data_IF_198737931938
#
_entry.id   IF_198737931938
#
_cell.length_a   1.000
_cell.length_b   1.000
_cell.length_c   1.000
_cell.angle_alpha   90.00
_cell.angle_beta   90.00
_cell.angle_gamma   90.00
#
_symmetry.space_group_name_H-M   'P 1'
#
loop_
_entity.id
_entity.type
_entity.pdbx_description
1 polymer ?
#
# COMPACT_ATOMS: atom_id res chain seq x y z
N UNK A 1 -19.55 -46.44 50.04
CA UNK A 1 -21.17 -46.68 49.56
C UNK A 1 -21.60 -45.92 48.39
N UNK A 2 -20.93 -46.51 47.21
CA UNK A 2 -21.69 -46.55 45.74
C UNK A 2 -22.67 -45.27 45.27
N UNK A 3 -22.87 -44.79 44.64
CA UNK A 3 -22.75 -45.94 42.96
C UNK A 3 -22.30 -44.60 41.64
N UNK A 4 -21.66 -44.61 40.91
CA UNK A 4 -21.01 -44.88 39.61
C UNK A 4 -22.12 -45.36 38.86
N UNK A 5 -22.17 -44.78 37.38
CA UNK A 5 -23.01 -45.43 36.75
C UNK A 5 -22.77 -44.66 34.79
N UNK A 6 -21.67 -45.22 35.17
CA UNK A 6 -20.68 -45.01 33.51
C UNK A 6 -22.02 -45.83 32.50
N UNK A 7 -22.55 -45.30 31.38
CA UNK A 7 -22.87 -45.44 30.14
C UNK A 7 -21.67 -45.44 29.11
N UNK A 8 -20.81 -46.17 28.55
CA UNK A 8 -20.42 -46.23 27.10
C UNK A 8 -21.46 -46.80 26.29
N UNK A 9 -21.43 -46.20 24.98
CA UNK A 9 -21.63 -47.14 24.08
C UNK A 9 -21.21 -46.97 22.77
N UNK A 10 -20.61 -47.27 22.18
CA UNK A 10 -20.24 -47.75 20.41
C UNK A 10 -20.21 -46.15 19.51
N UNK A 11 -18.96 -45.90 19.14
CA UNK A 11 -18.18 -46.78 17.80
C UNK A 11 -19.29 -47.03 16.84
N UNK A 12 -19.61 -46.27 15.87
CA UNK A 12 -19.48 -46.91 14.34
C UNK A 12 -19.47 -45.98 13.71
N UNK A 13 -18.41 -45.65 12.66
CA UNK A 13 -18.37 -46.10 11.72
C UNK A 13 -19.08 -45.95 10.39
N UNK A 14 -18.72 -44.65 9.75
CA UNK A 14 -18.77 -44.17 8.39
C UNK A 14 -17.95 -42.79 7.98
N UNK A 15 -17.20 -43.34 7.17
CA UNK A 15 -16.82 -42.41 6.20
C UNK A 15 -17.74 -42.24 5.06
N UNK A 16 -18.23 -41.42 4.37
CA UNK A 16 -18.49 -40.74 3.05
C UNK A 16 -19.56 -39.80 2.99
N UNK A 17 -19.33 -38.92 1.83
CA UNK A 17 -20.47 -38.01 1.37
C UNK A 17 -20.17 -36.40 2.31
N UNK A 18 -19.56 -35.42 1.55
CA UNK A 18 -19.86 -35.03 0.23
C UNK A 18 -20.19 -34.45 -0.36
N UNK A 19 -20.74 -33.08 -0.42
CA UNK A 19 -21.42 -32.30 -0.88
C UNK A 19 -23.13 -32.26 -0.46
N UNK A 20 -23.53 -32.30 0.05
CA UNK A 20 -25.14 -31.49 -0.22
C UNK A 20 -25.93 -30.64 0.79
N UNK A 21 -25.89 -29.52 1.35
CA UNK A 21 -26.90 -28.48 1.91
C UNK A 21 -26.22 -27.19 1.88
N UNK A 22 -27.24 -26.65 0.30
CA UNK A 22 -27.12 -25.89 0.54
C UNK A 22 -28.65 -25.46 -0.98
N UNK A 23 -29.41 -26.17 -0.72
CA UNK A 23 -30.73 -25.35 -1.22
C UNK A 23 -32.38 -26.21 -0.41
N UNK A 24 -32.20 -25.17 0.72
CA UNK A 24 -33.72 -24.80 1.82
C UNK A 24 -33.56 -23.57 2.04
N UNK A 25 -33.32 -22.90 2.21
CA UNK A 25 -33.14 -21.27 3.26
C UNK A 25 -33.28 -19.81 2.07
N UNK A 26 -33.24 -20.20 1.04
CA UNK A 26 -33.53 -19.68 -0.43
C UNK A 26 -34.97 -18.95 -0.47
N UNK A 27 -36.27 -20.42 0.03
CA UNK A 27 -37.30 -19.56 -0.25
C UNK A 27 -38.15 -19.25 0.50
N UNK A 28 -37.61 -18.22 1.87
CA UNK A 28 -38.24 -17.74 2.78
C UNK A 28 -38.23 -16.38 2.71
N UNK A 29 -37.31 -15.85 1.48
CA UNK A 29 -37.10 -14.23 1.38
C UNK A 29 -38.10 -14.26 -0.30
N UNK A 30 -38.94 -14.68 -0.27
CA UNK A 30 -39.96 -14.79 -1.49
C UNK A 30 -41.27 -14.61 -1.33
N UNK A 31 -41.42 -14.07 -0.15
CA UNK A 31 -43.03 -13.50 -0.29
C UNK A 31 -43.24 -11.65 -0.64
N UNK A 32 -43.76 -11.48 -1.47
CA UNK A 32 -44.53 -10.13 -2.03
C UNK A 32 -43.29 -9.63 -2.90
N UNK A 33 -43.11 -10.09 -4.36
CA UNK A 33 -43.37 -8.80 -5.36
C UNK A 33 -43.06 -9.74 -6.46
N UNK A 34 -44.03 -9.53 -7.00
CA UNK A 34 -44.09 -9.97 -8.84
C UNK A 34 -43.48 -9.24 -9.63
N UNK A 35 -42.17 -9.55 -10.22
CA UNK A 35 -41.72 -9.06 -11.23
C UNK A 35 -40.94 -10.10 -12.16
N UNK A 36 -41.02 -9.79 -12.95
CA UNK A 36 -40.73 -10.73 -14.28
C UNK A 36 -38.88 -10.83 -14.72
N UNK A 37 -37.89 -9.95 -13.40
CA UNK A 37 -36.76 -10.06 -13.94
C UNK A 37 -35.83 -10.66 -12.98
N UNK A 38 -36.36 -11.41 -11.67
CA UNK A 38 -35.66 -12.26 -10.90
C UNK A 38 -34.60 -12.91 -11.67
N UNK A 39 -35.02 -13.87 -12.97
CA UNK A 39 -34.37 -14.71 -13.61
C UNK A 39 -32.90 -14.24 -14.04
N UNK A 40 -32.61 -12.80 -14.62
CA UNK A 40 -31.93 -12.25 -15.12
C UNK A 40 -30.93 -11.61 -14.04
N UNK A 41 -31.20 -11.44 -13.18
CA UNK A 41 -29.77 -10.76 -11.71
C UNK A 41 -29.48 -11.79 -11.14
N UNK A 42 -30.42 -13.14 -11.21
CA UNK A 42 -29.92 -14.47 -10.29
C UNK A 42 -28.51 -14.73 -11.04
N UNK A 43 -29.03 -14.91 -12.56
CA UNK A 43 -28.21 -15.59 -13.49
C UNK A 43 -26.41 -14.82 -13.08
N UNK A 44 -26.50 -13.38 -13.58
CA UNK A 44 -25.96 -12.12 -13.59
C UNK A 44 -24.85 -12.49 -12.05
N UNK A 45 -25.72 -12.43 -10.94
CA UNK A 45 -24.90 -12.61 -9.94
C UNK A 45 -23.94 -14.34 -9.69
N UNK A 46 -24.95 -14.95 -9.77
CA UNK A 46 -23.97 -16.32 -9.92
C UNK A 46 -22.75 -16.33 -10.81
N UNK A 47 -22.50 -15.73 -12.52
CA UNK A 47 -21.27 -15.64 -12.94
C UNK A 47 -20.24 -14.75 -12.10
N UNK A 48 -21.42 -13.52 -11.69
CA UNK A 48 -20.05 -12.48 -10.75
C UNK A 48 -18.87 -13.41 -9.48
N UNK A 49 -20.17 -14.39 -8.72
CA UNK A 49 -19.35 -15.61 -7.98
C UNK A 49 -18.79 -16.70 -7.88
N UNK A 50 -18.80 -16.55 -9.91
CA UNK A 50 -17.87 -17.84 -10.32
C UNK A 50 -16.96 -17.30 -10.99
N UNK A 51 -16.33 -16.00 -11.15
CA UNK A 51 -15.27 -15.43 -11.38
C UNK A 51 -14.84 -14.56 -10.12
N UNK A 52 -15.36 -14.91 -9.62
CA UNK A 52 -14.45 -14.42 -7.98
C UNK A 52 -13.28 -15.50 -7.67
N UNK A 53 -12.25 -15.57 -7.31
CA UNK A 53 -11.02 -15.94 -6.60
C UNK A 53 -11.46 -16.86 -5.03
N UNK A 54 -10.50 -17.99 -5.31
CA UNK A 54 -11.33 -18.39 -3.83
C UNK A 54 -11.25 -17.89 -2.36
N UNK A 55 -10.34 -16.69 -2.58
CA UNK A 55 -9.82 -15.79 -1.25
C UNK A 55 -10.98 -14.38 -0.90
N UNK A 56 -11.69 -14.42 -2.76
CA UNK A 56 -12.94 -13.70 -2.52
C UNK A 56 -14.00 -14.68 -2.12
N UNK A 57 -14.33 -15.34 -2.80
CA UNK A 57 -15.49 -16.17 -2.23
C UNK A 57 -15.16 -16.86 -0.86
N UNK A 58 -14.01 -17.11 -0.14
CA UNK A 58 -14.35 -16.96 1.50
C UNK A 58 -14.66 -15.68 1.92
N UNK A 59 -13.88 -14.99 1.65
CA UNK A 59 -14.59 -13.08 2.26
C UNK A 59 -15.76 -13.14 1.67
N UNK A 60 -16.17 -13.34 1.10
CA UNK A 60 -18.28 -13.33 0.49
C UNK A 60 -18.77 -13.79 1.24
N UNK A 61 -18.35 -15.66 1.89
CA UNK A 61 -19.17 -16.36 2.68
C UNK A 61 -18.85 -16.06 3.94
N UNK A 62 -18.24 -15.14 4.72
CA UNK A 62 -17.76 -15.00 5.98
C UNK A 62 -18.75 -13.78 6.24
N UNK A 63 -18.71 -12.83 5.41
CA UNK A 63 -19.73 -11.38 5.30
C UNK A 63 -20.88 -12.07 5.28
N UNK A 64 -21.51 -12.95 4.55
CA UNK A 64 -22.84 -13.31 4.41
C UNK A 64 -23.09 -14.34 5.74
N UNK A 65 -22.11 -14.89 5.94
CA UNK A 65 -22.44 -15.29 7.74
C UNK A 65 -22.84 -14.42 8.92
N UNK A 66 -22.08 -13.08 8.59
CA UNK A 66 -21.80 -12.37 9.79
C UNK A 66 -23.44 -11.45 9.49
N UNK A 67 -23.53 -11.24 8.19
CA UNK A 67 -25.21 -10.63 7.86
C UNK A 67 -26.20 -11.64 8.51
N UNK A 68 -26.07 -12.76 8.56
CA UNK A 68 -26.75 -13.92 9.27
C UNK A 68 -27.28 -13.61 10.31
N UNK A 69 -26.13 -13.69 11.06
CA UNK A 69 -25.71 -13.51 12.16
C UNK A 69 -26.54 -12.26 12.68
N UNK A 70 -26.61 -11.61 12.58
CA UNK A 70 -26.82 -9.73 12.76
C UNK A 70 -28.43 -9.92 12.97
N UNK A 71 -29.01 -9.17 14.26
CA UNK A 71 -30.63 -8.94 14.59
C UNK A 71 -31.27 -8.31 13.34
N UNK A 72 -32.28 -8.91 13.31
CA UNK A 72 -33.71 -8.81 12.00
C UNK A 72 -33.29 -7.45 11.54
N UNK A 73 -33.39 -6.51 12.87
CA UNK A 73 -33.54 -5.49 12.27
C UNK A 73 -32.81 -4.62 11.54
N UNK A 74 -31.34 -5.39 11.99
CA UNK A 74 -30.29 -4.26 11.39
C UNK A 74 -29.84 -5.31 10.08
N UNK A 75 -30.09 -6.53 10.08
CA UNK A 75 -30.19 -6.83 8.62
C UNK A 75 -31.29 -6.04 7.86
N UNK A 76 -32.29 -5.80 7.87
CA UNK A 76 -32.99 -4.91 7.23
C UNK A 76 -32.85 -3.61 7.18
N UNK A 77 -32.25 -2.92 8.13
CA UNK A 77 -31.30 -1.35 7.82
C UNK A 77 -30.13 -1.33 6.61
N UNK A 78 -29.47 -2.87 6.81
CA UNK A 78 -28.72 -3.06 5.90
C UNK A 78 -29.26 -3.29 4.05
N UNK A 79 -30.54 -3.78 4.05
CA UNK A 79 -31.28 -4.25 2.98
C UNK A 79 -31.39 -2.60 2.20
N UNK A 80 -32.12 -1.89 3.29
CA UNK A 80 -32.26 -0.46 2.75
C UNK A 80 -31.25 -0.12 2.70
N UNK A 81 -30.55 0.35 3.30
CA UNK A 81 -29.37 1.57 2.80
C UNK A 81 -28.46 0.63 1.50
N UNK A 82 -28.52 -0.62 0.86
CA UNK A 82 -28.16 -1.19 -0.31
C UNK A 82 -28.76 -0.64 -1.10
N UNK A 83 -30.17 -0.62 -1.32
CA UNK A 83 -31.17 0.24 -1.92
C UNK A 83 -31.04 1.46 -2.38
N UNK A 84 -30.87 1.84 -1.28
CA UNK A 84 -30.55 3.74 -1.21
C UNK A 84 -29.20 3.37 -2.36
N UNK A 85 -28.48 3.12 -2.45
CA UNK A 85 -27.35 3.22 -2.81
C UNK A 85 -27.34 2.83 -3.93
N UNK A 86 -28.23 2.14 -4.85
CA UNK A 86 -28.31 1.32 -5.84
C UNK A 86 -29.30 2.34 -7.21
N UNK A 87 -30.25 3.02 -5.88
CA UNK A 87 -30.92 4.38 -6.88
C UNK A 87 -30.37 5.62 -6.80
N UNK A 88 -29.27 6.05 -6.01
CA UNK A 88 -28.53 6.97 -6.79
C UNK A 88 -28.02 7.08 -7.93
N UNK A 89 -28.64 8.72 -7.95
CA UNK A 89 -27.40 9.23 -9.76
C UNK A 89 -26.76 8.87 -10.06
N UNK A 90 -26.03 8.69 -9.07
CA UNK A 90 -24.18 8.94 -9.00
C UNK A 90 -23.63 7.36 -8.20
N UNK A 91 -24.36 6.64 -8.13
CA UNK A 91 -23.91 5.22 -7.39
C UNK A 91 -22.83 4.92 -7.65
N UNK A 92 -22.04 4.82 -8.75
CA UNK A 92 -20.65 4.30 -9.33
C UNK A 92 -19.46 5.44 -8.15
N UNK A 93 -19.83 6.67 -8.31
CA UNK A 93 -19.08 7.44 -7.68
C UNK A 93 -19.07 7.62 -6.00
N UNK A 94 -20.27 6.89 -5.85
CA UNK A 94 -20.54 7.25 -4.19
C UNK A 94 -19.45 5.83 -3.74
N UNK A 95 -19.67 4.48 -4.23
CA UNK A 95 -19.03 3.32 -4.12
C UNK A 95 -17.53 3.37 -3.96
N UNK A 96 -16.98 4.30 -5.34
CA UNK A 96 -15.59 5.06 -5.26
C UNK A 96 -15.12 5.81 -3.78
N UNK A 97 -15.76 6.56 -3.30
CA UNK A 97 -16.27 7.53 -2.28
C UNK A 97 -16.02 6.34 -0.95
N UNK A 98 -16.79 5.59 -0.89
CA UNK A 98 -16.94 4.60 -0.06
C UNK A 98 -15.78 3.61 0.53
N UNK A 99 -15.27 3.37 -0.69
CA UNK A 99 -14.31 2.66 -0.57
C UNK A 99 -12.95 3.14 -0.21
N UNK A 100 -12.66 4.35 -0.98
CA UNK A 100 -11.68 5.09 -0.14
C UNK A 100 -11.65 5.37 1.06
N UNK A 101 -12.92 5.29 1.31
CA UNK A 101 -13.15 6.41 2.90
C UNK A 101 -12.77 5.20 4.29
N UNK A 102 -13.41 3.74 3.48
CA UNK A 102 -12.76 2.57 4.07
C UNK A 102 -11.65 2.09 4.27
N UNK A 103 -10.53 2.23 3.14
CA UNK A 103 -9.64 1.82 2.86
C UNK A 103 -8.62 3.29 3.70
N UNK A 104 -9.00 4.30 3.95
CA UNK A 104 -8.05 5.33 4.66
C UNK A 104 -8.61 5.00 6.03
N UNK A 105 -9.93 4.75 6.55
CA UNK A 105 -9.86 4.55 8.30
C UNK A 105 -9.03 3.80 8.15
N UNK A 106 -9.07 2.34 7.25
CA UNK A 106 -7.15 1.73 7.89
C UNK A 106 -6.11 1.60 8.27
N UNK A 107 -6.12 3.06 7.95
CA UNK A 107 -4.81 4.26 8.07
C UNK A 107 -5.05 4.70 8.83
N UNK A 108 -5.71 4.44 10.29
CA UNK A 108 -5.65 5.54 11.43
C UNK A 108 -5.70 4.61 12.43
N UNK A 109 -5.35 5.47 13.96
CA UNK A 109 -4.83 4.44 14.82
C UNK A 109 -6.55 4.06 15.28
N UNK A 110 -6.16 2.67 16.13
CA UNK A 110 -8.16 2.57 16.94
C UNK A 110 -8.61 3.76 17.43
N UNK A 111 -7.55 4.63 18.59
CA UNK A 111 -8.24 5.86 19.19
C UNK A 111 -9.05 7.02 18.00
N UNK A 112 -8.57 6.85 17.11
CA UNK A 112 -9.14 8.25 15.89
C UNK A 112 -9.93 7.70 15.30
N UNK A 113 -10.04 6.07 15.30
CA UNK A 113 -11.72 5.51 14.14
C UNK A 113 -12.86 5.28 15.81
N UNK A 114 -12.40 5.43 17.11
CA UNK A 114 -13.32 5.28 17.92
C UNK A 114 -13.77 6.76 17.80
N UNK A 115 -12.94 8.12 17.93
CA UNK A 115 -13.44 9.05 18.11
C UNK A 115 -14.05 9.36 16.86
N UNK A 116 -14.06 9.32 15.38
CA UNK A 116 -14.78 9.30 14.90
C UNK A 116 -16.47 8.43 14.62
N UNK A 117 -16.31 7.51 15.79
CA UNK A 117 -17.36 6.66 15.23
C UNK A 117 -18.13 7.50 16.84
N UNK A 118 -17.79 7.89 17.96
CA UNK A 118 -18.28 8.50 18.82
C UNK A 118 -19.06 9.99 18.07
N UNK A 119 -18.88 10.72 16.77
CA UNK A 119 -19.31 11.79 16.82
C UNK A 119 -20.76 11.22 15.68
N UNK A 120 -21.66 11.89 16.21
CA UNK A 120 -23.30 11.51 16.00
C UNK A 120 -23.43 12.19 14.69
N UNK A 121 -22.81 13.49 14.79
CA UNK A 121 -23.62 15.00 13.73
C UNK A 121 -22.72 14.34 12.49
N UNK A 122 -23.57 14.36 11.43
CA UNK A 122 -22.54 14.24 10.40
C UNK A 122 -21.44 15.93 9.65
N UNK A 123 -21.52 16.79 10.07
CA UNK A 123 -21.16 17.81 9.51
C UNK A 123 -19.71 18.15 10.56
N UNK A 124 -19.76 17.38 12.15
CA UNK A 124 -18.56 17.46 13.13
C UNK A 124 -17.68 16.17 12.33
N UNK A 125 -18.72 15.13 12.19
CA UNK A 125 -17.81 13.95 11.44
C UNK A 125 -17.12 14.01 10.13
N UNK A 126 -17.35 15.38 9.19
CA UNK A 126 -16.41 15.22 8.25
C UNK A 126 -15.64 16.63 8.02
N UNK A 127 -15.76 17.37 9.25
CA UNK A 127 -14.85 18.27 9.50
C UNK A 127 -13.60 17.30 10.62
N UNK A 128 -13.65 16.39 11.39
CA UNK A 128 -12.87 15.69 11.94
C UNK A 128 -11.97 14.86 10.52
N UNK A 129 -12.56 14.17 10.01
CA UNK A 129 -12.00 13.47 8.83
C UNK A 129 -11.39 14.44 8.06
N UNK A 130 -11.24 15.74 7.70
CA UNK A 130 -11.18 16.93 7.49
C UNK A 130 -9.27 16.63 7.92
N UNK A 131 -10.00 17.46 9.28
CA UNK A 131 -8.68 17.57 9.81
C UNK A 131 -7.50 16.21 10.30
N UNK A 132 -8.20 15.04 10.27
CA UNK A 132 -7.00 13.94 10.59
C UNK A 132 -6.35 14.08 9.27
N UNK A 133 -6.90 14.04 7.80
CA UNK A 133 -6.52 14.28 6.67
C UNK A 133 -5.49 15.36 6.28
N UNK A 134 -5.94 16.72 6.89
CA UNK A 134 -4.61 17.48 7.11
C UNK A 134 -3.48 16.79 8.07
N UNK A 135 -3.61 16.43 9.01
CA UNK A 135 -2.53 15.80 9.83
C UNK A 135 -1.89 14.80 9.54
N UNK A 136 -2.47 14.11 8.01
CA UNK A 136 -2.01 13.25 7.55
C UNK A 136 -0.93 13.73 6.61
N UNK A 137 -1.55 14.73 5.56
CA UNK A 137 -1.09 15.36 4.73
C UNK A 137 -0.03 16.16 4.71
N UNK A 138 -0.40 17.09 5.60
CA UNK A 138 0.91 17.58 6.35
C UNK A 138 2.10 16.47 6.73
N UNK A 139 2.75 16.87 5.81
CA UNK A 139 4.17 15.69 6.47
C UNK A 139 4.30 16.86 7.89
N UNK A 140 3.99 16.12 8.73
CA UNK A 140 4.51 17.03 10.12
C UNK A 140 5.82 17.74 10.05
N UNK A 141 5.64 18.76 9.76
CA UNK A 141 6.92 19.80 9.90
C UNK A 141 7.39 18.92 10.78
N UNK A 142 8.39 18.56 10.78
CA UNK A 142 9.39 17.90 11.45
C UNK A 142 9.22 18.86 12.81
N UNK A 143 8.83 18.88 13.93
CA UNK A 143 7.83 19.90 15.06
C UNK A 143 8.81 20.84 15.00
N UNK A 144 8.37 22.26 15.10
CA UNK A 144 9.14 23.51 15.53
C UNK A 144 9.59 23.06 16.47
N UNK A 145 11.04 22.62 16.36
CA UNK A 145 12.01 22.18 17.46
C UNK A 145 12.73 20.85 17.03
N UNK A 146 11.69 19.78 16.06
CA UNK A 146 12.05 18.35 15.97
C UNK A 146 14.01 18.90 15.24
N UNK A 147 14.91 17.72 15.37
CA UNK A 147 16.21 17.81 14.91
C UNK A 147 16.52 17.81 13.50
N UNK A 148 16.69 18.89 12.47
CA UNK A 148 16.85 18.83 11.09
C UNK A 148 18.54 18.20 11.15
N UNK A 149 18.82 17.25 10.24
CA UNK A 149 19.65 16.70 9.68
C UNK A 149 20.43 17.77 8.76
N UNK A 150 21.61 17.86 9.06
CA UNK A 150 22.62 19.04 8.50
C UNK A 150 23.21 18.30 7.31
N UNK A 151 24.00 18.67 6.23
CA UNK A 151 24.16 18.14 5.10
C UNK A 151 25.50 17.38 5.27
N UNK A 152 26.30 17.73 5.95
CA UNK A 152 27.05 16.83 6.87
C UNK A 152 26.93 15.68 7.62
N UNK A 153 25.66 15.53 8.36
CA UNK A 153 25.25 14.78 9.18
C UNK A 153 24.59 13.72 7.94
N UNK A 154 24.01 13.95 6.95
CA UNK A 154 23.42 13.03 5.58
C UNK A 154 24.95 12.45 5.10
N UNK A 155 26.10 13.27 4.80
CA UNK A 155 27.19 12.40 4.09
C UNK A 155 27.47 11.77 5.16
N UNK A 156 27.86 12.11 6.54
CA UNK A 156 28.25 11.00 7.54
C UNK A 156 27.37 9.17 7.26
N UNK A 157 26.28 9.49 7.69
CA UNK A 157 25.11 8.79 7.25
C UNK A 157 25.06 7.61 6.44
N UNK A 158 25.19 8.63 5.29
CA UNK A 158 25.60 7.91 3.78
C UNK A 158 27.20 7.14 3.57
N UNK A 159 28.10 7.74 4.33
CA UNK A 159 29.02 6.84 4.55
C UNK A 159 28.75 5.32 5.06
N UNK A 160 27.93 5.38 6.24
CA UNK A 160 28.25 4.68 7.00
C UNK A 160 26.92 3.11 6.72
N UNK A 161 26.15 3.98 5.66
CA UNK A 161 25.37 2.88 4.67
C UNK A 161 26.30 2.13 3.54
N UNK A 162 27.10 3.05 2.78
CA UNK A 162 28.14 2.01 2.36
C UNK A 162 28.63 1.40 2.62
N UNK A 163 29.42 1.97 3.63
CA UNK A 163 30.49 0.71 4.23
C UNK A 163 29.58 -0.35 4.82
N UNK A 164 28.17 -0.48 5.49
CA UNK A 164 27.73 -1.24 5.86
C UNK A 164 27.09 -2.38 4.45
N UNK A 165 27.01 -1.70 3.75
CA UNK A 165 26.34 -2.28 2.00
C UNK A 165 27.76 -2.62 1.11
N UNK A 166 29.08 -2.55 1.92
CA UNK A 166 30.10 -2.78 1.22
C UNK A 166 30.19 -2.27 -0.46
N UNK A 167 29.98 -1.09 -0.57
CA UNK A 167 29.77 -0.21 -1.78
C UNK A 167 31.10 0.14 -1.92
N UNK A 168 32.04 -0.19 -2.60
CA UNK A 168 33.43 -0.18 -3.42
C UNK A 168 33.49 1.84 -3.72
N UNK A 169 34.12 2.26 -3.32
CA UNK A 169 34.02 3.70 -3.61
C UNK A 169 34.25 4.55 -5.42
N UNK A 170 34.80 3.48 -5.69
CA UNK A 170 34.87 3.16 -7.39
C UNK A 170 33.37 3.48 -7.51
N UNK A 171 32.65 2.81 -7.30
CA UNK A 171 31.12 3.30 -7.85
C UNK A 171 30.50 4.61 -7.48
N UNK A 172 31.01 4.93 -6.58
CA UNK A 172 30.40 6.55 -5.91
C UNK A 172 31.56 7.75 -6.82
N UNK A 173 32.65 6.75 -7.73
CA UNK A 173 33.17 8.33 -8.59
C UNK A 173 32.85 8.37 -9.73
N UNK A 174 32.93 10.00 -10.04
CA UNK A 174 31.97 10.51 -10.95
C UNK A 174 30.73 10.81 -10.55
N UNK A 175 29.79 10.69 -9.55
CA UNK A 175 28.76 10.73 -9.19
C UNK A 175 28.56 11.87 -8.35
N UNK A 176 27.88 13.31 -8.31
CA UNK A 176 27.45 14.59 -7.75
C UNK A 176 26.97 13.91 -6.27
N UNK A 177 26.86 14.49 -5.26
CA UNK A 177 26.70 14.34 -3.67
C UNK A 177 25.87 13.92 -3.66
N UNK A 178 24.21 14.09 -4.52
CA UNK A 178 22.80 13.68 -4.24
C UNK A 178 22.99 12.30 -5.25
N UNK A 179 23.30 12.73 -6.10
CA UNK A 179 23.90 11.02 -6.78
C UNK A 179 24.09 10.02 -6.07
N UNK A 180 24.92 9.72 -5.29
CA UNK A 180 26.02 9.25 -4.30
C UNK A 180 24.88 8.66 -3.78
N UNK A 181 24.07 9.57 -2.54
CA UNK A 181 23.26 9.66 -1.57
C UNK A 181 21.92 8.73 -2.47
N UNK A 182 21.48 8.69 -3.24
CA UNK A 182 20.54 8.03 -4.13
C UNK A 182 20.85 6.91 -4.32
N UNK A 183 22.15 6.25 -4.94
CA UNK A 183 22.79 5.00 -5.28
C UNK A 183 22.68 4.34 -4.01
N UNK A 184 23.34 5.01 -3.05
CA UNK A 184 23.38 4.17 -1.78
C UNK A 184 22.25 4.05 -1.18
N UNK A 185 21.58 4.49 -1.13
CA UNK A 185 20.07 4.19 -0.61
C UNK A 185 19.13 3.54 -1.85
N UNK A 186 19.27 3.20 -2.99
CA UNK A 186 18.99 2.28 -3.60
C UNK A 186 19.24 1.40 -3.89
N UNK A 187 20.17 1.09 -3.48
CA UNK A 187 21.04 -0.45 -3.23
C UNK A 187 20.23 -0.87 -1.38
N UNK A 188 20.45 0.26 -0.94
CA UNK A 188 20.06 -0.35 0.63
C UNK A 188 18.62 -0.74 0.81
N UNK A 189 18.06 -0.11 -0.43
CA UNK A 189 16.13 -0.43 -0.66
C UNK A 189 16.44 -1.94 -1.32
N UNK A 190 17.20 -1.67 -1.93
CA UNK A 190 16.72 -2.99 -2.92
C UNK A 190 17.68 -3.95 -2.24
N UNK A 191 18.09 -4.23 -1.42
CA UNK A 191 18.04 -5.26 -0.37
C UNK A 191 17.28 -5.70 0.94
N UNK A 192 16.59 -4.68 0.92
CA UNK A 192 15.23 -4.95 1.79
C UNK A 192 13.85 -4.59 0.85
N UNK A 193 13.67 -5.26 -0.04
CA UNK A 193 13.26 -4.79 -0.93
C UNK A 193 11.47 -5.50 -0.61
N UNK A 194 11.38 -7.20 0.37
CA UNK A 194 10.43 -7.42 0.77
C UNK A 194 9.62 -6.66 1.86
N UNK A 195 10.99 -6.44 2.69
CA UNK A 195 9.90 -5.62 3.59
C UNK A 195 9.43 -3.92 3.40
N UNK A 196 10.11 -3.58 2.37
CA UNK A 196 9.64 -2.39 1.82
C UNK A 196 8.14 -2.47 1.01
N UNK A 197 7.34 -3.64 0.75
CA UNK A 197 6.02 -3.74 0.40
C UNK A 197 5.07 -3.53 1.54
N UNK A 198 5.66 -2.91 2.35
CA UNK A 198 4.70 -2.16 3.65
C UNK A 198 4.26 -0.77 3.43
N UNK A 199 5.18 -0.19 2.28
CA UNK A 199 5.75 1.11 1.97
C UNK A 199 6.22 1.88 3.60
N UNK A 200 6.21 1.51 4.29
CA UNK A 200 7.05 1.91 4.99
C UNK A 200 8.53 2.02 5.23
N UNK A 201 9.60 3.25 4.83
CA UNK A 201 10.84 3.59 5.01
C UNK A 201 11.53 3.68 5.35
N UNK A 202 10.84 3.87 6.85
CA UNK A 202 11.69 3.75 8.11
C UNK A 202 11.68 2.15 7.88
N UNK A 203 11.51 0.97 7.87
CA UNK A 203 11.65 -0.29 8.03
C UNK A 203 12.56 -0.75 7.23
N UNK A 204 13.44 0.28 6.27
CA UNK A 204 14.67 0.08 5.97
C UNK A 204 16.07 0.28 7.16
N UNK A 205 15.58 0.73 7.75
CA UNK A 205 16.45 1.26 8.65
C UNK A 205 16.66 0.17 10.08
N UNK A 206 17.33 -1.06 10.20
CA UNK A 206 17.09 -1.72 11.14
C UNK A 206 17.75 -1.35 12.45
N UNK A 207 17.02 -1.68 13.49
CA UNK A 207 17.70 -1.18 14.74
C UNK A 207 19.45 -1.38 15.20
N UNK A 208 19.82 -2.15 13.94
CA UNK A 208 21.50 -2.15 13.48
C UNK A 208 21.96 -1.28 12.79
N UNK A 209 21.93 -0.81 11.88
CA UNK A 209 21.76 0.25 10.73
C UNK A 209 21.96 1.21 11.85
N UNK A 210 20.39 1.77 12.26
CA UNK A 210 20.37 3.00 12.86
C UNK A 210 21.30 2.92 14.09
N UNK A 211 21.79 2.38 15.26
CA UNK A 211 22.83 2.33 15.60
C UNK A 211 24.06 2.89 15.01
N UNK A 212 24.38 2.74 14.11
CA UNK A 212 25.62 2.86 13.35
C UNK A 212 25.27 3.62 12.57
N UNK A 213 24.69 4.25 12.50
CA UNK A 213 24.05 5.60 11.74
C UNK A 213 24.94 6.71 12.49
N UNK A 214 23.90 6.63 14.00
CA UNK A 214 24.14 7.27 15.08
C UNK A 214 25.35 7.82 15.50
N UNK A 215 25.99 6.27 16.00
CA UNK A 215 27.60 6.47 16.33
C UNK A 215 28.49 7.10 15.27
N UNK A 216 28.00 6.84 13.71
CA UNK A 216 28.87 7.93 12.74
C UNK A 216 28.66 8.80 12.66
N UNK A 217 27.54 9.85 13.33
CA UNK A 217 27.18 10.94 13.19
C UNK A 217 28.57 11.59 13.94
N UNK A 218 28.92 12.91 13.25
CA UNK A 218 29.69 13.91 14.35
C UNK A 218 28.73 14.24 15.61
N UNK A 219 29.24 15.13 16.90
CA UNK A 219 28.87 15.14 17.87
C UNK A 219 28.28 16.59 17.84
N UNK A 220 27.03 16.75 17.09
CA UNK A 220 26.07 17.84 16.69
C UNK A 220 24.96 17.73 17.31
N UNK A 221 23.85 19.08 17.15
CA UNK A 221 22.28 18.72 17.67
C UNK A 221 21.90 17.69 17.19
N UNK A 222 22.41 17.44 16.45
CA UNK A 222 21.15 16.19 15.84
C UNK A 222 21.49 15.24 16.03
N UNK A 223 22.70 14.54 16.16
CA UNK A 223 22.76 13.31 17.23
C UNK A 223 22.66 13.53 18.73
N UNK A 224 22.80 14.28 19.40
CA UNK A 224 21.83 14.54 20.69
C UNK A 224 20.25 14.41 20.62
N UNK A 225 19.68 14.76 19.71
CA UNK A 225 18.39 15.24 19.74
C UNK A 225 17.67 13.48 19.37
N UNK A 226 18.46 12.96 18.04
CA UNK A 226 18.03 11.37 17.81
C UNK A 226 18.04 10.78 19.11
N UNK A 227 19.42 10.71 19.95
CA UNK A 227 19.88 10.01 20.78
C UNK A 227 18.83 10.22 22.47
N UNK A 228 18.37 11.31 22.55
CA UNK A 228 17.40 11.53 23.26
C UNK A 228 15.68 11.11 22.56
N UNK A 229 15.72 11.06 21.58
CA UNK A 229 14.41 10.49 21.56
C UNK A 229 14.50 8.76 21.41
N UNK A 230 15.63 7.95 21.19
CA UNK A 230 16.20 6.58 21.46
C UNK A 230 14.97 5.41 22.34
N UNK A 231 14.04 6.41 23.46
CA UNK A 231 13.18 6.41 24.07
C UNK A 231 11.91 5.62 23.21
N UNK A 232 11.46 6.24 21.92
CA UNK A 232 10.22 5.22 20.66
C UNK A 232 11.45 4.94 19.41
N UNK A 233 12.58 3.67 19.49
CA UNK A 233 12.47 3.30 18.32
C UNK A 233 11.98 3.32 16.50
N UNK A 234 10.57 3.24 16.51
CA UNK A 234 9.56 3.80 15.73
C UNK A 234 9.53 4.95 15.17
N UNK A 235 9.59 6.27 16.20
CA UNK A 235 9.53 7.55 16.16
C UNK A 235 10.85 8.07 15.09
N UNK A 236 12.02 7.40 16.21
CA UNK A 236 13.38 8.00 15.86
C UNK A 236 13.75 7.49 14.29
N UNK A 237 13.29 6.16 13.69
CA UNK A 237 13.61 5.84 12.50
C UNK A 237 12.57 6.78 11.59
N UNK A 238 11.08 7.10 11.66
CA UNK A 238 10.54 7.98 10.77
C UNK A 238 11.50 9.54 10.79
N UNK A 239 11.83 9.92 12.02
CA UNK A 239 12.63 11.18 11.91
C UNK A 239 13.71 11.46 11.16
N UNK A 240 14.41 10.45 10.84
CA UNK A 240 16.10 9.84 10.15
C UNK A 240 15.20 9.69 8.94
N UNK A 241 14.35 9.18 8.70
CA UNK A 241 13.57 8.63 7.28
C UNK A 241 13.37 10.02 6.63
N UNK A 242 12.73 10.74 7.54
CA UNK A 242 11.93 11.87 7.04
C UNK A 242 12.85 13.16 6.54
N UNK A 243 13.54 12.94 7.43
CA UNK A 243 15.00 13.68 7.24
C UNK A 243 15.48 13.82 5.98
N UNK A 244 16.38 12.89 5.73
CA UNK A 244 17.25 12.06 4.41
C UNK A 244 16.55 12.74 3.25
N UNK A 245 14.97 11.58 3.44
CA UNK A 245 14.04 12.37 2.42
C UNK A 245 14.21 13.80 1.95
N UNK A 246 13.50 14.54 2.90
CA UNK A 246 13.31 16.26 2.56
C UNK A 246 14.95 16.74 2.14
N UNK A 247 15.90 16.20 2.61
CA UNK A 247 17.07 17.04 2.49
C UNK A 247 17.22 16.40 0.76
N UNK A 248 17.27 15.13 0.42
CA UNK A 248 17.37 14.88 -0.86
C UNK A 248 16.14 15.23 -2.41
N UNK A 249 15.25 14.91 -1.29
CA UNK A 249 14.33 16.36 -2.46
C UNK A 249 14.58 17.32 -2.55
N UNK A 250 15.33 18.31 -1.42
CA UNK A 250 15.64 19.63 -1.93
C UNK A 250 17.06 19.99 -2.61
N UNK A 251 18.07 18.34 -2.65
CA UNK A 251 18.94 18.63 -3.47
C UNK A 251 18.32 18.01 -5.48
N UNK A 252 17.18 17.37 -5.45
CA UNK A 252 16.43 16.73 -6.49
C UNK A 252 15.73 18.03 -7.04
N UNK A 253 15.40 18.90 -6.59
CA UNK A 253 15.27 20.02 -7.15
C UNK A 253 15.87 20.90 -7.24
N UNK A 254 16.84 21.07 -6.30
CA UNK A 254 17.94 22.14 -6.73
C UNK A 254 18.58 21.36 -8.26
N UNK A 255 18.52 20.61 -8.54
CA UNK A 255 19.26 20.28 -9.66
C UNK A 255 18.82 20.33 -10.80
N UNK A 256 17.29 20.69 -10.56
CA UNK A 256 16.29 20.81 -11.63
C UNK A 256 15.57 22.26 -11.53
N UNK A 257 16.67 23.30 -11.19
CA UNK A 257 16.03 25.08 -11.10
C UNK A 257 17.20 25.13 -11.80
N UNK A 258 16.50 26.00 -12.81
CA UNK A 258 17.40 26.93 -14.07
C UNK A 258 16.78 25.37 -15.62
N UNK A 259 16.04 24.87 -15.38
CA UNK A 259 16.17 23.81 -16.57
C UNK A 259 14.53 23.81 -16.87
N UNK A 260 14.43 24.70 -17.79
CA UNK A 260 13.71 25.41 -18.91
C UNK A 260 13.71 24.33 -19.84
N UNK A 261 11.97 23.98 -20.42
CA UNK A 261 11.55 23.16 -20.73
C UNK A 261 11.86 23.90 -22.67
N UNK A 262 12.57 23.29 -23.80
CA UNK A 262 12.29 23.87 -25.08
C UNK A 262 11.32 23.52 -25.36
N UNK A 263 10.80 24.58 -26.54
CA UNK A 263 9.52 24.78 -27.12
C UNK A 263 9.49 23.23 -27.63
N UNK A 264 10.15 22.43 -28.19
CA UNK A 264 10.34 21.29 -28.81
C UNK A 264 9.46 20.44 -27.53
N UNK A 265 10.54 20.30 -26.22
CA UNK A 265 10.26 19.59 -25.37
C UNK A 265 8.35 19.86 -24.85
N UNK A 266 8.39 21.26 -24.75
CA UNK A 266 7.18 21.86 -24.41
C UNK A 266 5.52 20.89 -25.32
N UNK A 267 6.32 21.00 -26.40
CA UNK A 267 4.93 20.40 -27.57
C UNK A 267 5.25 18.81 -27.29
N UNK A 268 6.15 18.25 -27.03
CA UNK A 268 6.28 16.60 -26.67
C UNK A 268 5.32 16.74 -25.33
N UNK A 269 5.66 17.29 -24.24
CA UNK A 269 5.01 17.34 -23.31
C UNK A 269 3.54 16.77 -23.48
N UNK A 270 3.11 18.26 -24.49
CA UNK A 270 1.36 18.81 -24.51
C UNK A 270 0.78 16.71 -25.62
N UNK A 271 1.39 17.05 -26.11
CA UNK A 271 1.04 15.17 -26.75
C UNK A 271 1.01 14.16 -25.89
N UNK A 272 1.99 14.42 -24.66
CA UNK A 272 2.15 13.34 -23.69
C UNK A 272 0.64 13.49 -22.75
N UNK A 273 -0.29 14.52 -22.84
CA UNK A 273 -0.96 15.08 -21.67
C UNK A 273 -2.31 14.05 -21.93
N UNK A 274 -3.00 13.27 -20.86
CA UNK A 274 -4.45 12.72 -21.37
C UNK A 274 -5.29 13.49 -21.27
N UNK A 275 -6.64 13.11 -21.81
CA UNK A 275 -7.70 13.76 -22.15
C UNK A 275 -8.07 14.72 -20.87
N UNK A 276 -7.88 14.40 -19.38
CA UNK A 276 -8.44 14.73 -18.60
C UNK A 276 -7.49 16.22 -18.24
N UNK A 277 -6.37 16.19 -18.38
CA UNK A 277 -5.10 17.05 -18.50
C UNK A 277 -4.86 17.92 -19.53
N UNK A 278 -5.44 17.70 -20.54
CA UNK A 278 -5.83 18.69 -21.51
C UNK A 278 -7.07 19.22 -21.27
N UNK A 279 -7.85 18.73 -21.11
CA UNK A 279 -8.94 19.65 -20.68
C UNK A 279 -9.03 20.85 -19.87
N UNK A 280 -8.31 20.12 -18.82
CA UNK A 280 -7.94 21.27 -17.25
C UNK A 280 -6.96 22.04 -17.57
N UNK A 281 -5.93 22.03 -18.23
CA UNK A 281 -5.01 22.54 -18.67
C UNK A 281 -6.04 24.28 -19.76
N UNK A 282 -7.11 23.53 -20.48
CA UNK A 282 -7.70 24.94 -21.28
C UNK A 282 -8.38 25.35 -20.92
N UNK A 283 -8.98 25.00 -19.47
CA UNK A 283 -9.85 25.53 -18.75
C UNK A 283 -9.33 26.60 -17.54
N UNK A 284 -7.93 26.15 -17.66
CA UNK A 284 -7.06 27.38 -16.67
C UNK A 284 -7.44 29.07 -17.39
N UNK A 285 -7.57 29.93 -16.54
CA UNK A 285 -7.60 31.27 -16.92
C UNK A 285 -7.20 32.23 -17.42
N UNK A 286 -5.68 32.08 -16.59
CA UNK A 286 -4.74 32.63 -17.44
C UNK A 286 -3.18 31.84 -17.86
N UNK A 287 -2.58 32.57 -18.69
CA UNK A 287 -1.22 32.42 -19.39
C UNK A 287 -0.40 31.73 -18.25
N UNK A 288 -0.01 32.30 -17.12
CA UNK A 288 0.55 32.19 -16.28
C UNK A 288 0.53 31.38 -15.60
N UNK A 289 -0.88 30.41 -15.40
CA UNK A 289 -1.14 29.16 -14.68
C UNK A 289 -1.17 28.33 -15.45
N UNK A 290 -1.29 28.39 -17.11
CA UNK A 290 -0.94 27.46 -17.72
C UNK A 290 0.65 27.40 -18.12
N UNK A 291 1.66 28.25 -17.87
CA UNK A 291 2.73 27.92 -18.21
C UNK A 291 3.32 27.37 -16.31
N UNK A 292 2.47 28.05 -15.50
CA UNK A 292 3.53 27.12 -14.36
C UNK A 292 2.81 25.44 -14.58
N UNK A 293 1.84 25.65 -14.86
CA UNK A 293 1.32 23.72 -15.04
C UNK A 293 2.25 23.07 -16.04
N UNK A 294 2.77 23.57 -16.97
CA UNK A 294 3.75 23.09 -17.82
C UNK A 294 4.81 23.08 -17.25
N UNK A 295 5.46 24.08 -16.62
CA UNK A 295 6.75 23.99 -15.96
C UNK A 295 6.71 22.73 -14.71
N UNK A 296 5.86 22.94 -13.98
CA UNK A 296 5.12 21.80 -12.70
C UNK A 296 5.60 19.78 -13.29
N UNK A 297 4.23 20.01 -14.59
CA UNK A 297 4.59 18.53 -15.49
C UNK A 297 6.01 18.35 -16.11
N UNK A 298 7.13 19.51 -16.77
CA UNK A 298 8.28 19.32 -17.27
C UNK A 298 9.09 18.87 -15.95
N UNK A 299 8.94 19.96 -14.80
CA UNK A 299 9.99 19.30 -13.54
C UNK A 299 9.63 18.15 -13.30
N UNK A 300 8.29 17.60 -13.26
CA UNK A 300 8.24 16.09 -12.35
C UNK A 300 8.45 15.11 -13.60
N UNK A 301 8.26 14.91 -15.25
CA UNK A 301 9.03 14.12 -16.05
C UNK A 301 10.42 14.04 -15.64
N UNK A 302 11.48 15.40 -15.99
CA UNK A 302 12.38 15.40 -15.63
C UNK A 302 13.08 14.64 -14.52
N UNK A 303 12.15 14.78 -12.73
CA UNK A 303 12.56 14.31 -11.77
C UNK A 303 12.42 12.96 -11.99
N UNK A 304 10.94 12.31 -12.47
CA UNK A 304 11.04 11.00 -13.31
C UNK A 304 12.51 10.49 -14.15
N UNK A 305 12.68 10.88 -14.70
CA UNK A 305 13.91 10.40 -15.56
C UNK A 305 15.37 10.32 -14.50
N UNK A 306 15.69 11.48 -13.78
CA UNK A 306 16.53 11.26 -12.98
C UNK A 306 16.31 10.06 -12.24
N UNK A 307 15.55 9.69 -11.49
CA UNK A 307 15.11 9.41 -10.55
C UNK A 307 14.78 7.40 -11.30
N UNK A 308 14.75 6.98 -12.55
CA UNK A 308 15.46 6.28 -13.18
C UNK A 308 16.01 5.14 -12.68
N UNK A 309 17.31 5.84 -12.66
CA UNK A 309 18.24 4.78 -11.96
C UNK A 309 18.03 4.57 -10.40
N UNK A 310 17.07 4.70 -10.07
CA UNK A 310 16.77 4.21 -8.16
C UNK A 310 15.67 4.01 -8.30
N UNK A 311 15.04 2.38 -9.21
CA UNK A 311 13.52 2.02 -8.86
C UNK A 311 12.72 1.98 -7.72
N UNK A 312 13.62 1.56 -7.19
CA UNK A 312 13.26 0.98 -5.11
C UNK A 312 13.27 2.41 -4.58
N UNK A 313 13.54 3.98 -5.04
CA UNK A 313 13.27 5.26 -4.11
C UNK A 313 11.94 5.84 -4.83
N UNK A 314 12.23 5.44 -6.18
CA UNK A 314 10.94 6.32 -7.10
C UNK A 314 9.87 6.11 -6.64
N UNK A 315 8.93 5.27 -6.13
CA UNK A 315 7.75 5.48 -5.45
C UNK A 315 7.48 6.44 -4.04
N UNK A 316 8.82 6.22 -3.94
CA UNK A 316 8.76 7.43 -2.63
C UNK A 316 8.76 9.03 -2.80
N UNK A 317 10.18 9.30 -3.39
CA UNK A 317 9.71 10.58 -4.00
C UNK A 317 8.64 11.15 -4.73
N UNK A 318 8.09 10.05 -4.89
CA UNK A 318 6.44 10.46 -5.68
C UNK A 318 5.76 10.52 -4.89
N UNK A 319 5.69 9.80 -3.69
CA UNK A 319 4.41 10.26 -2.15
C UNK A 319 4.74 11.75 -1.82
N UNK A 320 6.19 12.06 -1.34
CA UNK A 320 6.28 12.74 -1.10
C UNK A 320 6.14 14.33 -2.08
N UNK A 321 6.53 14.17 -3.38
CA UNK A 321 6.04 15.27 -4.10
C UNK A 321 4.61 15.42 -4.45
N UNK A 322 3.65 14.62 -4.07
CA UNK A 322 2.29 14.20 -3.46
C UNK A 322 1.57 15.39 -2.22
N UNK A 323 2.84 14.58 -1.55
CA UNK A 323 2.25 15.01 -0.34
C UNK A 323 2.49 16.68 -0.06
N UNK A 324 3.14 17.00 -0.76
CA UNK A 324 3.66 18.65 -0.82
C UNK A 324 2.73 19.58 -2.15
N UNK A 325 2.19 19.15 -2.09
CA UNK A 325 0.80 19.87 -2.70
C UNK A 325 0.98 19.89 -4.27
N UNK A 326 2.23 18.94 -4.81
CA UNK A 326 2.20 18.45 -6.23
C UNK A 326 0.80 18.02 -7.12
N UNK A 327 0.58 18.26 -7.40
CA UNK A 327 -0.49 17.27 -8.18
C UNK A 327 0.17 16.48 -9.33
N UNK A 328 1.23 15.46 -8.81
CA UNK A 328 1.17 14.22 -8.78
C UNK A 328 0.80 14.11 -10.44
N UNK A 329 0.76 13.46 -11.21
CA UNK A 329 -0.51 12.90 -12.46
C UNK A 329 -1.69 12.41 -12.18
N UNK A 330 -2.80 12.92 -11.72
CA UNK A 330 -4.04 12.31 -11.08
C UNK A 330 -4.64 11.73 -12.61
N UNK A 331 -3.82 10.01 -12.47
CA UNK A 331 -4.36 9.08 -13.28
C UNK A 331 -3.42 8.13 -13.92
N UNK A 332 -1.77 8.76 -13.69
CA UNK A 332 -1.12 7.51 -13.37
C UNK A 332 -0.99 5.92 -12.40
N UNK A 333 -1.97 5.44 -12.38
CA UNK A 333 -2.01 3.64 -11.87
C UNK A 333 -0.10 3.58 -12.53
N UNK A 334 0.20 3.08 -11.59
CA UNK A 334 1.72 2.35 -11.61
C UNK A 334 0.70 1.18 -12.37
N UNK A 335 1.81 0.51 -14.03
CA UNK A 335 1.06 -0.49 -14.04
C UNK A 335 1.09 -1.50 -13.15
N UNK A 336 0.30 -2.47 -13.14
CA UNK A 336 0.33 -3.13 -11.97
C UNK A 336 0.97 -4.58 -12.78
N UNK A 337 2.13 -5.17 -12.25
CA UNK A 337 3.38 -5.97 -12.86
C UNK A 337 2.16 -7.18 -12.93
N UNK A 338 0.92 -7.27 -14.26
CA UNK A 338 0.27 -8.04 -14.38
C UNK A 338 -0.58 -7.68 -15.44
N UNK A 339 -0.69 -6.53 -15.99
CA UNK A 339 -1.42 -6.23 -17.27
C UNK A 339 -0.68 -6.02 -18.33
N UNK A 340 -0.65 -7.26 -19.15
CA UNK A 340 -0.20 -7.41 -20.16
C UNK A 340 -1.28 -6.23 -20.97
N UNK A 341 -0.97 -5.33 -22.08
CA UNK A 341 -1.60 -4.65 -22.99
C UNK A 341 -2.49 -5.51 -24.45
N UNK A 342 -3.69 -5.24 -24.23
CA UNK A 342 -4.19 -5.93 -24.98
C UNK A 342 -4.81 -6.28 -26.42
N UNK A 343 -3.72 -5.02 -26.85
CA UNK A 343 -3.00 -4.14 -28.09
C UNK A 343 -2.60 -5.37 -28.93
N UNK A 344 -1.75 -6.38 -28.36
CA UNK A 344 -0.43 -6.84 -29.38
C UNK A 344 -0.47 -8.30 -29.58
N UNK A 345 -1.76 -8.96 -29.79
CA UNK A 345 -1.65 -10.10 -30.25
C UNK A 345 -1.59 -10.04 -31.85
N UNK A 346 -0.57 -10.70 -32.25
CA UNK A 346 -0.46 -10.83 -33.72
C UNK A 346 -1.14 -12.53 -33.75
N UNK A 347 -1.51 -12.80 -35.27
CA UNK A 347 -1.73 -13.94 -35.61
C UNK A 347 -0.45 -15.08 -35.64
N UNK A 348 -0.65 -16.41 -35.17
CA UNK A 348 -0.53 -17.48 -35.12
C UNK A 348 0.76 -17.65 -34.25
N UNK A 349 0.22 -18.82 -33.24
CA UNK A 349 1.49 -19.33 -32.72
C UNK A 349 0.55 -20.33 -31.47
N UNK A 350 0.46 -21.55 -31.97
CA UNK A 350 -0.33 -22.31 -31.44
C UNK A 350 0.80 -22.56 -30.53
N UNK A 351 0.64 -23.21 -29.03
CA UNK A 351 2.08 -23.49 -27.93
C UNK A 351 1.44 -24.90 -27.86
N UNK A 352 2.06 -25.92 -28.26
CA UNK A 352 1.64 -27.13 -27.52
C UNK A 352 1.77 -27.12 -25.96
N UNK A 353 0.87 -27.82 -25.60
CA UNK A 353 0.53 -28.28 -23.50
C UNK A 353 1.87 -28.90 -23.48
N UNK A 354 2.62 -29.43 -22.34
CA UNK A 354 3.40 -30.34 -22.35
C UNK A 354 2.46 -31.53 -21.91
N UNK A 355 3.48 -32.50 -22.21
CA UNK A 355 2.15 -33.74 -21.46
C UNK A 355 2.57 -33.90 -19.64
N UNK A 356 1.44 -34.26 -19.04
CA UNK A 356 1.34 -34.71 -18.00
C UNK A 356 2.01 -35.95 -17.29
N UNK A 357 2.95 -35.85 -16.78
CA UNK A 357 3.53 -37.13 -16.08
C UNK A 357 3.13 -37.72 -14.54
N UNK A 358 3.40 -38.81 -14.44
CA UNK A 358 1.97 -39.25 -13.60
C UNK A 358 3.04 -38.97 -12.08
N UNK A 359 2.25 -38.57 -10.99
CA UNK A 359 2.62 -37.93 -9.91
C UNK A 359 4.05 -39.02 -9.13
N UNK A 360 4.82 -38.30 -8.63
CA UNK A 360 6.22 -38.64 -8.05
C UNK A 360 5.64 -39.39 -6.52
N UNK A 361 5.44 -40.60 -6.73
CA UNK A 361 5.36 -41.19 -4.75
C UNK A 361 5.77 -41.01 -4.06
N UNK A 362 5.77 -40.76 -2.98
CA UNK A 362 6.26 -40.02 -1.18
C UNK A 362 6.89 -41.44 -1.14
N UNK A 363 8.60 -41.01 -0.70
CA UNK A 363 9.27 -42.65 -0.53
C UNK A 363 9.04 -42.04 1.49
N UNK A 364 8.64 -43.41 1.83
CA UNK A 364 8.75 -43.39 3.59
C UNK A 364 9.97 -43.88 3.60
N UNK A 365 10.90 -43.05 4.35
CA UNK A 365 11.64 -43.30 4.86
C UNK A 365 12.96 -42.23 5.30
N UNK A 366 12.62 -40.99 5.46
CA UNK A 366 13.20 -39.65 6.02
C UNK A 366 13.14 -40.11 7.81
N UNK A 367 13.60 -41.21 8.32
CA UNK A 367 13.93 -40.97 9.83
C UNK A 367 14.52 -39.95 10.33
N UNK A 368 14.14 -38.21 10.91
CA UNK A 368 15.31 -37.85 11.36
C UNK A 368 15.62 -38.41 12.55
N UNK A 369 17.22 -38.05 12.91
CA UNK A 369 18.02 -38.79 13.81
C UNK A 369 17.77 -37.50 14.87
N UNK A 370 17.66 -37.68 15.88
CA UNK A 370 17.46 -37.18 17.49
C UNK A 370 18.75 -36.17 17.49
N UNK A 371 18.81 -34.96 18.05
CA UNK A 371 20.05 -34.35 18.28
C UNK A 371 20.46 -34.24 19.55
N UNK A 372 21.43 -33.99 19.86
CA UNK A 372 22.13 -34.07 21.54
C UNK A 372 21.24 -33.50 22.29
N UNK A 373 21.43 -33.68 23.98
CA UNK A 373 20.76 -32.88 24.99
C UNK A 373 21.54 -32.00 25.47
N UNK A 374 21.18 -31.22 25.63
CA UNK A 374 21.69 -29.97 26.23
C UNK A 374 22.13 -30.71 27.59
N UNK A 375 23.61 -30.14 28.52
CA UNK A 375 23.67 -30.10 30.44
C UNK A 375 22.44 -29.36 30.89
N UNK A 376 21.91 -30.32 32.25
CA UNK A 376 21.13 -29.90 32.64
C UNK A 376 22.41 -28.66 33.88
N UNK A 377 22.59 -27.52 34.20
CA UNK A 377 23.15 -27.01 35.59
C UNK A 377 22.22 -27.33 36.56
N UNK A 378 23.01 -27.96 37.95
CA UNK A 378 22.28 -28.04 39.36
C UNK A 378 22.93 -26.98 39.82
N UNK A 379 22.01 -25.88 40.20
CA UNK A 379 22.54 -25.17 42.07
C UNK A 379 22.62 -26.32 43.07
#
# INVERSE_FOLDING_TARGET
MTTNKRKNLNRIGLLLGGCLFVPVLVALLLGAGKSDGGGSRLSRHRREIEQMTPAQRAQLDRNYREFLEMPPDAQQRYRELHQQLQVVENAKSLRVTLDRYRNWLKTLSPFQREELRAISNLDERVERVRQLKELQATPEPLSEGAPRLAREDLAAMIGVIAEDRSIPPSELEGKTEWQRSMFVLNSLAESKRDQLRSRNWSSMFDDRLMAKMIAGLPAGEFRVAITDIHRFKSVERRIVAGNIVEILGRDLEKSLEGVKPSQMEMQRLSRRMTSDELRHFDEMPSGDEKDQFIHRRYRWQRMSEMLQPYPALRPLFFQLAARRGGEGPRGNSFPRRGERDPGRSGPNGQRPFPPQGPPRGFRPGDRRRPGPERPKNRE
#
